data_IF_966230943692
#
_entry.id   IF_966230943692
#
_cell.length_a   1.000
_cell.length_b   1.000
_cell.length_c   1.000
_cell.angle_alpha   90.00
_cell.angle_beta   90.00
_cell.angle_gamma   90.00
#
_symmetry.space_group_name_H-M   'P 1'
#
loop_
_entity.id
_entity.type
_entity.pdbx_description
1 polymer ?
#
# COMPACT_ATOMS: atom_id res chain seq x y z
N UNK A 1 -17.05 21.05 -2.52
CA UNK A 1 -15.98 20.21 -3.48
C UNK A 1 -16.71 19.17 -4.32
N UNK A 2 -15.93 19.33 -5.51
CA UNK A 2 -16.52 18.07 -6.50
C UNK A 2 -16.34 17.17 -6.20
N UNK A 3 -16.84 16.34 -6.29
CA UNK A 3 -16.31 14.48 -6.14
C UNK A 3 -15.70 14.06 -7.53
N UNK A 4 -14.75 13.09 -7.54
CA UNK A 4 -14.08 12.61 -8.84
C UNK A 4 -14.83 12.17 -9.67
N UNK A 5 -16.12 11.51 -9.37
CA UNK A 5 -17.24 10.92 -10.09
C UNK A 5 -18.07 11.69 -11.13
N UNK A 6 -17.81 13.18 -10.18
CA UNK A 6 -18.70 13.89 -11.40
C UNK A 6 -17.95 14.88 -12.31
N UNK A 7 -16.75 14.49 -12.51
CA UNK A 7 -16.09 14.94 -13.77
C UNK A 7 -16.33 13.75 -15.29
N UNK A 8 -16.66 14.83 -15.87
CA UNK A 8 -16.85 14.42 -17.53
C UNK A 8 -16.02 13.58 -18.02
N UNK A 9 -16.33 12.53 -18.12
CA UNK A 9 -15.43 11.55 -19.01
C UNK A 9 -14.73 10.94 -17.78
N UNK A 10 -15.21 10.35 -16.69
CA UNK A 10 -14.98 9.89 -15.50
C UNK A 10 -15.58 8.35 -15.80
N UNK A 11 -14.77 7.02 -15.87
CA UNK A 11 -13.23 6.99 -15.20
C UNK A 11 -12.56 6.51 -16.77
N UNK A 12 -12.35 7.19 -17.59
CA UNK A 12 -11.65 6.98 -18.76
C UNK A 12 -10.53 7.93 -18.53
N UNK A 13 -9.63 7.44 -17.88
CA UNK A 13 -8.17 8.00 -16.60
C UNK A 13 -7.74 7.73 -18.26
N UNK A 14 -6.30 8.98 -18.31
CA UNK A 14 -5.28 9.14 -19.36
C UNK A 14 -4.65 9.83 -18.54
N UNK A 15 -3.06 9.11 -18.78
CA UNK A 15 -1.92 9.33 -17.93
C UNK A 15 -0.55 9.34 -19.05
N UNK A 16 0.18 10.38 -18.18
CA UNK A 16 1.50 10.60 -19.44
C UNK A 16 2.90 10.07 -18.55
N UNK A 17 3.09 8.95 -19.80
CA UNK A 17 4.25 7.91 -19.47
C UNK A 17 5.71 8.90 -18.86
N UNK A 18 5.55 10.21 -19.86
CA UNK A 18 7.33 10.91 -19.17
C UNK A 18 6.74 11.93 -17.99
N UNK A 19 5.08 12.12 -17.21
CA UNK A 19 5.40 13.12 -16.05
C UNK A 19 5.03 11.75 -14.93
N UNK A 20 4.76 10.59 -15.55
CA UNK A 20 5.40 9.57 -14.29
C UNK A 20 6.63 8.81 -14.41
N UNK A 21 7.31 8.26 -15.06
CA UNK A 21 8.82 7.45 -15.40
C UNK A 21 9.55 8.07 -14.05
N UNK A 22 9.65 9.54 -14.19
CA UNK A 22 10.74 9.50 -12.98
C UNK A 22 10.57 9.24 -11.66
N UNK A 23 8.88 9.35 -11.02
CA UNK A 23 7.95 9.20 -10.03
C UNK A 23 7.89 7.22 -10.38
N UNK A 24 7.76 6.59 -10.92
CA UNK A 24 7.86 5.27 -11.18
C UNK A 24 9.11 5.28 -10.96
N UNK A 25 10.36 5.30 -11.51
CA UNK A 25 11.46 4.57 -11.47
C UNK A 25 11.99 4.69 -9.29
N UNK A 26 11.61 5.78 -9.15
CA UNK A 26 11.86 6.12 -7.87
C UNK A 26 11.54 5.42 -6.90
N UNK A 27 10.57 4.89 -6.94
CA UNK A 27 9.18 4.12 -6.37
C UNK A 27 10.02 2.49 -6.54
N UNK A 28 9.84 2.00 -7.62
CA UNK A 28 10.71 0.86 -8.04
C UNK A 28 12.24 0.36 -7.33
N UNK A 29 13.13 1.18 -7.43
CA UNK A 29 14.32 1.45 -6.92
C UNK A 29 13.85 0.87 -5.53
N UNK A 30 13.18 1.97 -4.65
CA UNK A 30 13.13 2.03 -3.10
C UNK A 30 12.40 0.83 -2.63
N UNK A 31 11.40 0.25 -3.63
CA UNK A 31 10.45 -1.23 -3.50
C UNK A 31 11.51 -2.27 -3.48
N UNK A 32 12.49 -2.59 -4.68
CA UNK A 32 13.64 -3.37 -4.92
C UNK A 32 14.59 -3.28 -4.00
N UNK A 33 15.07 -2.55 -3.28
CA UNK A 33 15.60 -2.65 -1.90
C UNK A 33 15.37 -2.94 -0.94
N UNK A 34 14.02 -2.51 -0.79
CA UNK A 34 12.99 -3.48 0.45
C UNK A 34 12.89 -4.83 0.45
N UNK A 35 12.24 -4.99 -0.96
CA UNK A 35 12.17 -6.68 -0.84
C UNK A 35 13.71 -7.65 -0.68
N UNK A 36 14.35 -6.68 -1.25
CA UNK A 36 15.94 -7.71 -1.16
C UNK A 36 16.35 -7.72 0.39
N UNK A 37 15.73 -6.07 1.24
CA UNK A 37 16.37 -6.61 2.64
C UNK A 37 15.71 -7.39 3.16
N UNK A 38 14.08 -7.83 2.77
CA UNK A 38 13.44 -8.53 3.51
C UNK A 38 13.54 -10.01 3.24
N UNK A 39 13.90 -10.29 1.77
CA UNK A 39 14.60 -11.59 1.73
C UNK A 39 15.94 -11.76 1.94
N UNK A 40 16.63 -11.18 2.95
CA UNK A 40 17.72 -11.21 4.08
C UNK A 40 17.29 -11.98 5.08
N UNK A 41 16.14 -11.72 5.57
CA UNK A 41 15.30 -12.61 6.90
C UNK A 41 15.57 -13.92 6.80
N UNK A 42 15.71 -14.15 7.36
CA UNK A 42 15.48 -16.01 8.30
C UNK A 42 13.95 -15.85 7.71
N UNK A 43 13.54 -16.78 7.66
CA UNK A 43 12.43 -17.48 7.54
C UNK A 43 11.35 -17.15 8.55
N UNK A 44 11.43 -17.45 9.81
CA UNK A 44 10.74 -17.06 10.93
C UNK A 44 10.56 -15.30 11.47
N UNK A 45 11.76 -14.22 10.53
CA UNK A 45 11.60 -13.06 11.06
C UNK A 45 10.58 -12.38 9.43
N UNK A 46 10.79 -13.66 8.24
CA UNK A 46 9.66 -12.89 7.48
C UNK A 46 8.49 -13.25 7.97
N UNK A 47 7.83 -14.04 8.27
CA UNK A 47 6.77 -14.83 8.39
C UNK A 47 5.86 -13.51 9.77
N UNK A 48 6.56 -13.56 10.73
CA UNK A 48 6.63 -12.54 11.47
C UNK A 48 6.30 -10.92 11.27
N UNK A 49 6.77 -10.42 10.58
CA UNK A 49 6.69 -9.26 9.68
C UNK A 49 5.39 -9.48 9.16
N UNK A 50 5.47 -10.20 7.80
CA UNK A 50 4.28 -10.39 7.15
C UNK A 50 2.94 -10.59 7.86
N UNK A 51 2.65 -11.40 8.98
CA UNK A 51 1.54 -11.06 10.14
C UNK A 51 1.48 -9.97 10.67
N UNK A 52 2.51 -9.35 11.17
CA UNK A 52 2.14 -7.60 11.66
C UNK A 52 1.83 -6.87 10.55
N UNK A 53 1.82 -6.70 9.44
CA UNK A 53 2.07 -6.29 8.09
C UNK A 53 0.45 -6.29 7.66
N UNK A 54 0.03 -7.58 7.73
CA UNK A 54 -1.34 -7.65 7.79
C UNK A 54 -2.14 -7.49 8.80
N UNK A 55 -1.78 -7.65 9.88
CA UNK A 55 -3.06 -7.12 10.93
C UNK A 55 -2.89 -5.41 10.94
N UNK A 56 -1.79 -4.82 10.56
CA UNK A 56 -1.87 -3.26 10.42
C UNK A 56 -2.49 -2.71 9.27
N UNK A 57 -2.62 -3.40 8.42
CA UNK A 57 -3.51 -3.42 7.58
C UNK A 57 -4.76 -3.38 7.40
N UNK A 58 -5.48 -4.68 8.16
CA UNK A 58 -6.95 -4.72 8.26
C UNK A 58 -7.20 -3.73 9.67
N UNK A 59 -6.67 -3.37 10.41
CA UNK A 59 -6.76 -2.16 11.10
C UNK A 59 -6.96 -0.95 10.74
N UNK A 60 -5.81 -0.83 10.03
CA UNK A 60 -6.22 0.69 9.35
C UNK A 60 -6.96 0.83 8.39
N UNK A 61 -7.74 -0.31 7.50
CA UNK A 61 -8.39 -0.33 6.48
C UNK A 61 -9.77 -0.11 7.11
N UNK A 62 -10.33 -1.04 8.07
CA UNK A 62 -11.14 -0.56 8.81
C UNK A 62 -11.61 0.71 9.40
N UNK A 63 -10.84 1.57 10.05
CA UNK A 63 -10.42 2.50 10.48
C UNK A 63 -11.18 3.55 9.50
N UNK A 64 -10.50 3.55 8.23
CA UNK A 64 -11.25 4.15 6.88
C UNK A 64 -12.28 4.23 6.89
N UNK A 65 -13.37 3.15 6.86
CA UNK A 65 -14.68 2.65 7.19
C UNK A 65 -15.51 3.23 8.31
N UNK A 66 -14.75 3.60 9.29
CA UNK A 66 -15.17 4.15 10.77
C UNK A 66 -15.71 2.91 12.09
N UNK A 67 -14.60 1.86 11.48
CA UNK A 67 -14.85 0.63 12.27
C UNK A 67 -13.30 0.61 13.49
N UNK A 68 -13.46 0.87 14.46
CA UNK A 68 -12.38 1.01 15.31
C UNK A 68 -11.71 -0.51 15.49
N UNK A 69 -11.00 -1.72 15.02
CA UNK A 69 -10.84 -2.62 15.73
C UNK A 69 -9.67 -2.73 16.59
N UNK A 70 -9.56 -3.53 17.51
CA UNK A 70 -8.36 -3.76 18.78
C UNK A 70 -7.21 -4.75 18.01
N UNK A 71 -6.30 -4.00 18.00
CA UNK A 71 -5.18 -4.90 17.04
C UNK A 71 -4.90 -6.17 17.80
N UNK A 72 -5.15 -6.11 18.95
CA UNK A 72 -4.75 -7.51 19.55
C UNK A 72 -5.78 -8.79 19.27
N UNK A 73 -7.04 -8.37 18.60
CA UNK A 73 -7.94 -9.24 18.51
C UNK A 73 -7.95 -9.68 16.78
N UNK A 74 -7.32 -9.05 16.40
CA UNK A 74 -7.27 -9.38 15.00
C UNK A 74 -5.73 -10.29 14.54
N UNK A 75 -4.72 -9.77 15.49
CA UNK A 75 -3.68 -10.57 15.54
C UNK A 75 -3.79 -12.39 15.56
#
# INVERSE_FOLDING_TARGET
MTWIHNISGWPALQWSMEALAEGLARVRHRQGLHLGRVENLGFSLRDEASLSTLTEEVVKSSAIEGEALDRDEVR
#
